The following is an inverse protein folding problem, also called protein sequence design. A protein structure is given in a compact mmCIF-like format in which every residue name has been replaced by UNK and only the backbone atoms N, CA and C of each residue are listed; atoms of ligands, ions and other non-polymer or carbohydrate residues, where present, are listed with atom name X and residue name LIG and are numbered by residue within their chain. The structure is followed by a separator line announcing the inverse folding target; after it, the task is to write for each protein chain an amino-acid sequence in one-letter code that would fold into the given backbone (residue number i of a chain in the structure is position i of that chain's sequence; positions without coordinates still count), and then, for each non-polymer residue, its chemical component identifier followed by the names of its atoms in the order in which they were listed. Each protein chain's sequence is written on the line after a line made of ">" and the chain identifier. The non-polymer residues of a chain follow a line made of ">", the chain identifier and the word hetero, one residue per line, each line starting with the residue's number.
data_IF_914446423546
#
_entry.id   IF_914446423546
#
_cell.length_a   1.000
_cell.length_b   1.000
_cell.length_c   1.000
_cell.angle_alpha   90.00
_cell.angle_beta   90.00
_cell.angle_gamma   90.00
#
_symmetry.space_group_name_H-M   'P 1'
#
loop_
_entity.id
_entity.type
_entity.pdbx_description
1 polymer ?
#
# COMPACT_ATOMS: atom_id res chain seq x y z
N UNK A 1 -19.14 -4.72 30.84
CA UNK A 1 -17.57 -5.18 30.38
C UNK A 1 -17.12 -4.56 31.95
N UNK A 2 -16.11 -5.15 32.31
CA UNK A 2 -15.47 -5.15 34.20
C UNK A 2 -14.63 -3.79 33.90
N UNK A 3 -14.13 -3.54 34.77
CA UNK A 3 -13.47 -2.19 34.84
C UNK A 3 -11.75 -2.60 34.66
N UNK A 4 -11.26 -3.73 35.02
CA UNK A 4 -10.06 -4.93 34.66
C UNK A 4 -9.97 -5.06 33.05
N UNK A 5 -11.40 -5.32 32.32
CA UNK A 5 -11.16 -5.46 30.67
C UNK A 5 -10.83 -3.77 29.94
N UNK A 6 -11.57 -2.89 30.79
CA UNK A 6 -11.45 -1.64 30.17
C UNK A 6 -9.98 -0.80 30.42
N UNK A 7 -9.53 -1.62 31.57
CA UNK A 7 -8.21 -0.80 31.77
C UNK A 7 -6.98 -1.46 30.75
N UNK A 8 -6.93 -3.01 30.33
CA UNK A 8 -6.35 -3.39 29.68
C UNK A 8 -6.46 -3.27 28.36
N UNK A 9 -7.71 -2.52 27.86
CA UNK A 9 -7.85 -2.19 26.01
C UNK A 9 -6.93 -0.63 26.12
N UNK A 10 -6.84 0.60 26.90
CA UNK A 10 -6.51 1.28 27.45
C UNK A 10 -5.29 1.67 27.02
N UNK A 11 -4.08 0.27 27.67
CA UNK A 11 -2.66 0.05 27.81
C UNK A 11 -2.31 -0.09 26.30
N UNK A 12 -3.30 -1.50 25.73
CA UNK A 12 -3.26 -1.81 24.61
C UNK A 12 -2.95 -0.60 23.19
N UNK A 13 -4.26 0.46 23.81
CA UNK A 13 -4.72 1.57 22.73
C UNK A 13 -3.11 2.68 22.54
N UNK A 14 -3.11 3.19 23.88
CA UNK A 14 -1.92 3.63 24.18
C UNK A 14 -0.49 3.19 23.63
N UNK A 15 -0.07 1.89 23.91
CA UNK A 15 1.36 1.25 23.52
C UNK A 15 0.83 1.56 21.64
N UNK A 16 0.10 0.87 21.18
CA UNK A 16 0.11 0.79 19.59
C UNK A 16 -0.32 2.37 19.48
N UNK A 17 -0.67 3.38 19.78
CA UNK A 17 -0.69 5.14 19.40
C UNK A 17 1.01 5.15 19.41
N UNK A 18 1.52 4.78 20.56
CA UNK A 18 3.25 5.40 20.83
C UNK A 18 3.89 4.68 19.91
N UNK A 19 3.44 3.55 18.82
CA UNK A 19 4.51 2.83 17.96
C UNK A 19 4.24 3.29 16.86
N UNK A 20 2.75 3.71 16.54
CA UNK A 20 2.19 4.67 15.93
C UNK A 20 2.83 5.60 15.61
N UNK A 21 2.48 6.39 16.77
CA UNK A 21 3.44 8.15 16.45
C UNK A 21 5.25 7.82 16.15
N UNK A 22 5.93 6.96 16.71
CA UNK A 22 6.99 6.85 16.46
C UNK A 22 7.57 6.51 15.04
N UNK A 23 7.13 5.55 14.79
CA UNK A 23 6.82 5.00 13.02
C UNK A 23 6.57 6.61 12.41
N UNK A 24 5.58 7.02 12.74
CA UNK A 24 5.28 8.14 12.17
C UNK A 24 6.25 9.13 11.96
N UNK A 25 6.63 9.44 12.94
CA UNK A 25 7.63 10.84 12.90
C UNK A 25 9.24 10.26 12.37
N UNK A 26 9.71 9.11 12.72
CA UNK A 26 10.66 8.55 12.25
C UNK A 26 10.59 8.18 10.10
N UNK A 27 9.33 8.30 9.69
CA UNK A 27 8.80 8.94 8.62
C UNK A 27 9.31 10.31 7.74
N UNK A 28 8.32 11.30 8.58
CA UNK A 28 8.96 12.78 8.31
C UNK A 28 9.87 13.15 8.66
N UNK A 29 11.12 12.65 9.36
CA UNK A 29 12.28 13.03 9.49
C UNK A 29 13.22 12.47 8.95
N UNK A 30 12.69 11.52 8.26
CA UNK A 30 13.68 10.53 7.17
C UNK A 30 13.96 11.73 5.65
N UNK A 31 12.46 11.49 5.66
CA UNK A 31 11.67 12.64 4.66
C UNK A 31 12.61 13.62 4.56
N UNK A 32 12.48 14.27 5.18
CA UNK A 32 13.48 15.54 6.00
C UNK A 32 14.61 15.72 5.19
N UNK A 33 15.48 14.80 5.53
CA UNK A 33 16.47 14.56 5.13
C UNK A 33 16.76 13.66 3.73
N UNK A 34 15.93 13.84 2.87
CA UNK A 34 16.05 13.34 1.73
C UNK A 34 16.14 12.35 1.37
N UNK A 35 15.73 11.07 2.18
CA UNK A 35 16.21 9.45 2.32
C UNK A 35 14.93 8.91 2.12
N UNK A 36 14.72 8.93 0.65
CA UNK A 36 13.72 7.86 -0.54
C UNK A 36 14.29 6.79 -0.65
N UNK A 37 14.28 6.06 0.05
CA UNK A 37 14.44 4.22 0.20
C UNK A 37 13.74 3.04 0.22
N UNK A 38 13.77 1.71 -0.29
CA UNK A 38 12.92 0.78 0.48
C UNK A 38 12.46 0.44 1.90
N UNK A 39 13.51 1.33 2.48
CA UNK A 39 13.23 0.84 4.00
C UNK A 39 11.99 2.07 4.35
N UNK A 40 11.58 3.19 3.52
CA UNK A 40 10.87 4.23 3.74
C UNK A 40 9.53 2.99 3.32
N UNK A 41 9.46 2.82 2.02
CA UNK A 41 8.30 2.27 2.06
C UNK A 41 7.89 1.04 2.51
N UNK A 42 8.92 0.48 3.39
CA UNK A 42 8.24 -0.49 4.37
C UNK A 42 7.50 -0.02 5.44
N UNK A 43 8.75 1.00 6.07
CA UNK A 43 7.73 2.22 7.26
C UNK A 43 6.40 2.25 6.87
N UNK A 44 5.75 3.33 5.73
CA UNK A 44 5.05 3.96 5.06
C UNK A 44 3.92 2.51 5.70
N UNK A 45 4.52 1.53 4.51
CA UNK A 45 3.43 0.40 4.48
C UNK A 45 2.71 -0.23 5.88
N UNK A 46 3.57 -0.19 6.62
CA UNK A 46 3.21 -0.55 7.97
C UNK A 46 2.07 0.50 8.88
N UNK A 47 2.30 1.88 8.50
CA UNK A 47 1.12 2.69 8.98
C UNK A 47 -0.32 2.56 8.18
N UNK A 48 -0.18 2.49 6.58
CA UNK A 48 -1.27 2.37 5.90
C UNK A 48 -2.02 1.22 6.31
N UNK A 49 -1.41 -0.35 6.13
CA UNK A 49 -2.15 -1.23 6.53
C UNK A 49 -3.25 -0.68 7.66
N UNK A 50 -3.05 -0.46 8.68
CA UNK A 50 -3.86 0.35 9.77
C UNK A 50 -4.25 1.33 9.67
N UNK A 51 -3.86 2.42 8.70
CA UNK A 51 -4.81 3.64 8.36
C UNK A 51 -4.63 4.02 7.44
N UNK A 52 -5.00 3.34 6.60
CA UNK A 52 -5.24 3.56 4.75
C UNK A 52 -5.70 4.65 4.19
N UNK A 53 -6.55 5.60 4.60
CA UNK A 53 -6.81 6.80 5.07
C UNK A 53 -5.81 8.23 4.65
N UNK A 54 -4.77 7.71 5.15
CA UNK A 54 -3.55 8.80 5.51
C UNK A 54 -3.25 9.22 4.35
N UNK A 55 -3.52 10.41 3.53
CA UNK A 55 -3.23 10.06 1.87
C UNK A 55 -1.89 11.00 2.02
N UNK A 56 -0.97 11.70 2.96
CA UNK A 56 0.30 12.15 2.85
C UNK A 56 0.96 10.88 3.05
N UNK A 57 0.94 9.82 3.23
CA UNK A 57 1.73 8.89 2.95
C UNK A 57 1.72 7.91 1.83
N UNK A 58 0.38 8.02 1.38
CA UNK A 58 -0.08 7.32 -0.18
C UNK A 58 1.15 8.71 -1.29
N UNK A 59 1.10 10.11 -0.68
CA UNK A 59 2.37 10.78 -1.61
C UNK A 59 3.53 10.68 -1.46
N UNK A 60 3.78 10.14 -0.03
CA UNK A 60 5.58 10.25 0.08
C UNK A 60 5.57 9.21 -0.61
N UNK A 61 4.90 7.72 -0.46
CA UNK A 61 5.06 6.42 -1.12
C UNK A 61 5.43 6.94 -3.06
N UNK A 62 4.13 7.41 -3.40
CA UNK A 62 4.64 7.58 -5.21
C UNK A 62 6.11 8.35 -5.58
N UNK A 63 6.46 9.54 -4.32
CA UNK A 63 7.72 10.28 -4.67
C UNK A 63 8.69 9.37 -4.78
N UNK A 64 8.84 8.12 -3.98
CA UNK A 64 9.61 7.69 -3.01
C UNK A 64 9.87 6.75 -4.52
N UNK A 65 8.55 5.83 -4.70
CA UNK A 65 9.02 4.65 -6.01
C UNK A 65 9.14 5.75 -7.04
N UNK A 66 9.05 7.04 -7.48
CA UNK A 66 9.36 7.45 -8.66
C UNK A 66 11.21 7.81 -8.75
N UNK A 67 11.25 7.94 -7.16
CA UNK A 67 12.60 8.33 -7.05
C UNK A 67 13.64 7.39 -7.87
N UNK A 68 13.51 6.22 -6.95
CA UNK A 68 13.61 4.59 -7.01
C UNK A 68 13.61 4.31 -8.71
N UNK A 69 12.47 4.58 -9.12
CA UNK A 69 12.56 4.24 -10.57
C UNK A 69 13.76 4.93 -11.22
N UNK A 70 13.87 6.50 -11.52
CA UNK A 70 14.89 6.70 -11.51
C UNK A 70 15.93 6.47 -11.76
N UNK A 71 16.36 5.65 -10.50
CA UNK A 71 17.67 5.27 -9.80
C UNK A 71 17.82 4.17 -10.18
N UNK A 72 17.15 3.02 -10.64
CA UNK A 72 17.09 1.45 -10.58
C UNK A 72 17.25 1.69 -12.53
N UNK A 73 16.55 2.57 -13.28
CA UNK A 73 16.57 2.90 -14.99
C UNK A 73 18.54 3.04 -15.07
N UNK A 74 18.77 3.68 -13.90
CA UNK A 74 20.47 3.58 -14.38
C UNK A 74 21.57 2.21 -14.42
N UNK A 75 20.59 1.27 -13.76
CA UNK A 75 21.59 0.16 -13.93
C UNK A 75 21.22 -0.62 -14.86
N UNK A 76 22.27 -1.93 -14.81
CA UNK A 76 21.77 -2.92 -15.78
C UNK A 76 20.54 -3.57 -16.01
N UNK A 77 20.14 -3.71 -17.39
CA UNK A 77 18.61 -3.75 -17.80
C UNK A 77 17.85 -4.62 -16.72
N UNK A 78 18.68 -6.19 -16.97
CA UNK A 78 17.56 -7.02 -16.52
C UNK A 78 17.68 -7.53 -15.02
N UNK A 79 18.71 -6.70 -14.23
CA UNK A 79 18.62 -7.02 -12.59
C UNK A 79 17.49 -5.88 -12.41
N UNK A 80 17.51 -3.80 -12.97
CA UNK A 80 16.36 -3.43 -12.98
C UNK A 80 14.94 -3.52 -13.36
N UNK A 81 14.69 -4.49 -14.33
CA UNK A 81 13.55 -5.13 -14.07
C UNK A 81 13.21 -5.80 -13.42
N UNK A 82 13.84 -6.39 -12.52
CA UNK A 82 13.18 -7.51 -11.51
C UNK A 82 13.22 -6.72 -10.71
N UNK A 83 13.91 -5.68 -10.38
CA UNK A 83 13.74 -5.09 -8.81
C UNK A 83 12.54 -4.00 -8.73
N UNK A 84 12.34 -3.63 -10.08
CA UNK A 84 11.65 -3.12 -10.27
C UNK A 84 10.12 -3.64 -10.26
N UNK A 85 9.63 -4.76 -10.54
CA UNK A 85 8.65 -6.12 -10.22
C UNK A 85 8.39 -6.08 -8.73
N UNK A 86 9.92 -6.11 -8.62
CA UNK A 86 9.32 -6.79 -6.95
C UNK A 86 8.77 -5.40 -6.24
N UNK A 87 9.14 -4.32 -6.37
CA UNK A 87 8.72 -3.05 -5.78
C UNK A 87 6.56 -3.06 -6.13
N UNK A 88 6.73 -3.09 -7.71
CA UNK A 88 5.41 -3.21 -7.78
C UNK A 88 4.48 -4.19 -7.33
N UNK A 89 4.81 -4.97 -6.97
CA UNK A 89 4.07 -6.56 -6.64
C UNK A 89 4.10 -5.91 -5.04
N UNK A 90 5.06 -5.99 -4.55
CA UNK A 90 4.67 -5.07 -2.90
C UNK A 90 3.32 -4.25 -2.79
N UNK A 91 3.49 -2.86 -3.84
CA UNK A 91 2.68 -1.85 -3.42
C UNK A 91 1.10 -2.30 -4.06
N UNK A 92 1.20 -3.39 -4.86
CA UNK A 92 -0.46 -4.55 -5.54
C UNK A 92 -0.79 -4.76 -4.34
N UNK A 93 0.04 -5.62 -3.33
CA UNK A 93 -0.40 -6.06 -2.09
C UNK A 93 -0.84 -5.04 -0.95
N UNK A 94 -0.07 -4.25 -0.97
CA UNK A 94 -0.53 -3.15 0.04
C UNK A 94 -1.83 -2.66 -0.44
N UNK A 95 -1.89 -2.22 -1.60
CA UNK A 95 -3.02 -1.63 -2.23
C UNK A 95 -4.31 -2.51 -1.62
N UNK A 96 -4.52 -4.14 -2.12
CA UNK A 96 -5.06 -4.92 -1.78
C UNK A 96 -5.41 -4.89 -0.08
N UNK A 97 -4.44 -5.19 0.71
CA UNK A 97 -4.51 -5.10 2.00
C UNK A 97 -5.37 -3.75 2.81
N UNK A 98 -5.16 -2.77 2.06
CA UNK A 98 -5.66 -1.46 2.53
C UNK A 98 -7.14 -1.24 1.91
N UNK A 99 -7.44 -2.17 0.85
CA UNK A 99 -8.69 -1.80 0.39
C UNK A 99 -9.72 -3.32 0.97
N UNK A 100 -9.47 -4.22 1.75
CA UNK A 100 -10.02 -5.03 2.54
C UNK A 100 -10.44 -4.70 3.88
N UNK A 101 -9.40 -3.37 4.20
CA UNK A 101 -9.84 -2.66 5.37
C UNK A 101 -11.40 -2.00 5.61
N UNK A 102 -10.65 -1.23 4.58
CA UNK A 102 -11.58 0.35 4.58
C UNK A 102 -12.62 0.74 3.35
N UNK A 103 -12.89 -1.14 2.93
CA UNK A 103 -13.93 -0.88 1.89
C UNK A 103 -14.00 -0.31 0.72
N UNK A 104 -13.90 -0.72 -0.65
CA UNK A 104 -13.93 -0.46 -2.10
C UNK A 104 -14.28 0.46 -2.18
N UNK A 105 -15.35 1.14 -1.79
CA UNK A 105 -16.45 2.74 -1.76
C UNK A 105 -15.25 4.04 -1.67
N UNK A 106 -14.52 3.69 -0.41
CA UNK A 106 -13.96 4.82 0.34
C UNK A 106 -12.92 5.00 -0.52
N UNK A 107 -12.18 4.38 -1.02
CA UNK A 107 -10.77 4.07 -1.61
C UNK A 107 -10.93 4.75 -3.01
N UNK A 108 -12.14 4.24 -3.78
CA UNK A 108 -12.57 5.16 -5.43
C UNK A 108 -12.75 6.27 -4.90
N UNK A 109 -13.36 6.85 -3.86
CA UNK A 109 -14.16 8.28 -3.80
C UNK A 109 -12.64 9.17 -3.80
N UNK A 110 -11.79 8.48 -3.01
CA UNK A 110 -10.73 9.46 -2.86
C UNK A 110 -9.73 9.79 -3.93
N UNK A 111 -9.47 8.70 -4.69
CA UNK A 111 -8.02 8.34 -5.29
C UNK A 111 -8.99 8.91 -7.05
N UNK A 112 -10.00 8.85 -7.37
CA UNK A 112 -10.47 9.27 -8.28
C UNK A 112 -10.38 10.63 -8.46
N UNK A 113 -10.56 11.09 -7.18
CA UNK A 113 -9.94 13.43 -7.31
C UNK A 113 -9.15 13.57 -7.56
N UNK A 114 -7.95 12.93 -7.84
CA UNK A 114 -6.80 13.13 -7.54
C UNK A 114 -5.48 13.44 -8.46
N UNK A 115 -5.83 12.54 -10.00
CA UNK A 115 -5.12 12.02 -10.38
C UNK A 115 -5.94 11.95 -11.71
N UNK A 116 -5.81 13.24 -12.84
CA UNK A 116 -5.79 13.36 -14.58
C UNK A 116 -5.13 12.95 -15.10
N UNK A 117 -3.85 12.57 -15.25
CA UNK A 117 -2.61 12.14 -15.52
C UNK A 117 -1.78 11.36 -14.96
N UNK A 118 -1.62 10.03 -14.80
CA UNK A 118 -0.38 9.18 -15.00
C UNK A 118 -1.00 7.65 -15.49
N UNK A 119 -0.06 6.84 -15.98
CA UNK A 119 0.18 5.62 -16.68
C UNK A 119 -0.17 4.81 -15.69
N UNK A 120 -0.04 4.71 -14.61
CA UNK A 120 -0.22 3.74 -13.50
C UNK A 120 -1.68 2.95 -13.06
N UNK A 121 -2.46 4.65 -14.04
CA UNK A 121 -4.04 4.02 -13.96
C UNK A 121 -4.47 2.91 -14.57
N UNK A 122 -3.99 2.90 -15.57
CA UNK A 122 -4.35 1.55 -16.59
C UNK A 122 -3.72 0.47 -15.81
N UNK A 123 -2.10 0.23 -15.30
CA UNK A 123 -2.13 -0.92 -14.30
C UNK A 123 -2.31 -1.58 -13.26
N UNK A 124 -2.83 -0.35 -12.90
CA UNK A 124 -4.05 -0.38 -11.51
C UNK A 124 -5.50 -1.29 -11.64
N UNK A 125 -5.70 -0.41 -12.66
CA UNK A 125 -7.10 -0.87 -12.88
C UNK A 125 -7.44 -2.00 -14.32
N UNK A 126 -6.11 -2.36 -14.67
CA UNK A 126 -6.01 -3.86 -14.71
C UNK A 126 -5.76 -4.76 -14.35
N UNK A 127 -4.71 -4.87 -13.03
CA UNK A 127 -4.65 -5.81 -11.77
C UNK A 127 -6.07 -5.63 -11.26
N UNK A 128 -6.76 -4.47 -10.69
CA UNK A 128 -7.82 -4.69 -9.77
C UNK A 128 -9.17 -5.19 -11.14
N UNK A 129 -9.47 -5.29 -11.93
CA UNK A 129 -10.26 -5.84 -12.71
C UNK A 129 -9.51 -7.19 -13.22
N UNK A 130 -8.61 -7.21 -12.76
CA UNK A 130 -7.86 -9.12 -12.76
C UNK A 130 -8.14 -9.60 -11.12
N UNK A 131 -7.83 -8.52 -10.46
CA UNK A 131 -8.36 -9.09 -9.14
C UNK A 131 -9.96 -9.38 -8.77
N UNK A 132 -10.86 -8.83 -9.48
CA UNK A 132 -12.10 -8.73 -10.15
C UNK A 132 -12.78 -10.02 -10.54
N UNK A 133 -11.88 -10.41 -11.62
CA UNK A 133 -12.34 -11.65 -12.03
C UNK A 133 -11.44 -12.91 -11.59
N UNK A 134 -10.49 -12.76 -11.45
CA UNK A 134 -9.68 -14.14 -10.07
C UNK A 134 -10.37 -14.36 -9.04
N UNK A 135 -11.22 -13.09 -8.20
CA UNK A 135 -12.30 -13.26 -7.49
C UNK A 135 -13.19 -14.41 -7.76
N UNK A 136 -14.05 -13.98 -8.96
CA UNK A 136 -15.05 -14.47 -9.38
C UNK A 136 -14.64 -15.91 -10.02
N UNK A 137 -13.48 -16.05 -10.32
CA UNK A 137 -13.33 -17.41 -10.94
C UNK A 137 -12.94 -18.66 -10.50
N UNK A 138 -12.72 -18.23 -8.61
CA UNK A 138 -12.53 -19.28 -8.05
C UNK A 138 -13.68 -20.53 -7.76
N UNK A 139 -14.92 -19.43 -7.69
CA UNK A 139 -16.29 -19.93 -7.48
C UNK A 139 -17.06 -20.82 -9.54
N UNK A 140 -16.00 -20.38 -10.30
CA UNK A 140 -16.39 -20.77 -11.57
C UNK A 140 -15.42 -22.36 -12.46
N UNK A 141 -14.77 -22.39 -11.57
CA UNK A 141 -13.88 -23.55 -11.94
C UNK A 141 -14.25 -24.95 -11.22
N UNK A 142 -15.07 -24.64 -10.45
CA UNK A 142 -15.82 -25.85 -10.51
C UNK A 142 -16.86 -26.79 -11.64
N UNK A 143 -17.05 -25.74 -12.05
CA UNK A 143 -18.21 -26.27 -13.79
C UNK A 143 -17.95 -25.54 -15.09
N UNK A 144 -16.44 -26.53 -14.99
CA UNK A 144 -16.58 -27.00 -16.41
C UNK A 144 -14.77 -27.38 -16.86
N UNK A 145 -14.90 -29.17 -17.08
CA UNK A 145 -13.81 -30.21 -17.14
C UNK A 145 -15.07 -29.60 -18.30
N UNK A 146 -14.67 -30.17 -20.10
CA UNK A 146 -14.38 -30.85 -21.09
C UNK A 146 -15.10 -29.68 -22.36
N UNK A 147 -13.94 -29.86 -22.96
CA UNK A 147 -13.75 -30.39 -24.45
C UNK A 147 -12.33 -30.30 -24.51
#
# INVERSE_FOLDING_TARGET
>A
MSDEQKEKRKVEQTTKLKAYCKTRDRIFDERSKGKMDEEMLTLTAALLVKNPDFYTLWNIRREIIGFLSQKITNECAEESVKRMDEIFNAELQLTQACLEVSGFFFFFAKFYRLDSELVCFKAIFFALSFLFFCCNLRLHAIFRCKF
#
